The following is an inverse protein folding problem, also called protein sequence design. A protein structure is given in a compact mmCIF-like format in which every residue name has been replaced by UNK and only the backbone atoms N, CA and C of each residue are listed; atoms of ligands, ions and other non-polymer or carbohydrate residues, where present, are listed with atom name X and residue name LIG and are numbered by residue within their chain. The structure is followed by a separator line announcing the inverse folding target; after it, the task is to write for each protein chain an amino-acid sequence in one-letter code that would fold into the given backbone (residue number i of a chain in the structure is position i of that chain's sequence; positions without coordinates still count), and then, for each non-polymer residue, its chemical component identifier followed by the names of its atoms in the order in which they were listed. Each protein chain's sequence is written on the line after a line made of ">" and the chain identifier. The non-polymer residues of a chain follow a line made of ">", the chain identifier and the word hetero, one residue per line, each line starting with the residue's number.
data_IF_599157793993
#
_entry.id   IF_599157793993
#
_cell.length_a   1.000
_cell.length_b   1.000
_cell.length_c   1.000
_cell.angle_alpha   90.00
_cell.angle_beta   90.00
_cell.angle_gamma   90.00
#
_symmetry.space_group_name_H-M   'P 1'
#
loop_
_entity.id
_entity.type
_entity.pdbx_description
1 polymer ?
#
# COMPACT_ATOMS: atom_id res chain seq x y z
N UNK A 1 -18.72 -50.05 3.38
CA UNK A 1 -19.20 -48.98 2.36
C UNK A 1 -19.02 -47.89 2.37
N UNK A 2 -18.72 -46.95 2.18
CA UNK A 2 -18.38 -45.49 2.25
C UNK A 2 -19.70 -45.26 1.54
N UNK A 3 -20.87 -44.22 2.26
CA UNK A 3 -21.96 -43.54 1.67
C UNK A 3 -21.69 -42.20 0.85
N UNK A 4 -21.60 -42.57 -0.25
CA UNK A 4 -20.91 -41.49 -1.89
C UNK A 4 -22.20 -40.03 -1.26
N UNK A 5 -23.20 -40.41 -1.04
CA UNK A 5 -24.16 -39.10 -0.80
C UNK A 5 -24.31 -38.60 -0.32
N UNK A 6 -23.23 -38.62 0.98
CA UNK A 6 -22.42 -37.85 1.83
C UNK A 6 -21.65 -37.23 1.50
N UNK A 7 -20.76 -37.48 0.37
CA UNK A 7 -19.76 -36.30 0.20
C UNK A 7 -20.26 -35.50 -1.16
N UNK A 8 -21.38 -35.21 -1.40
CA UNK A 8 -22.04 -34.27 -2.60
C UNK A 8 -22.07 -33.00 -1.62
N UNK A 9 -22.50 -32.56 -0.29
CA UNK A 9 -22.12 -30.97 -0.04
C UNK A 9 -20.98 -31.28 0.32
N UNK A 10 -19.21 -32.24 1.12
CA UNK A 10 -18.12 -31.79 0.81
C UNK A 10 -17.40 -31.14 -0.75
N UNK A 11 -17.88 -31.92 -1.67
CA UNK A 11 -17.72 -31.37 -3.09
C UNK A 11 -17.95 -30.45 -3.11
N UNK A 12 -19.68 -29.74 -3.28
CA UNK A 12 -19.75 -28.47 -3.44
C UNK A 12 -19.10 -27.46 -2.81
N UNK A 13 -18.80 -27.59 -1.24
CA UNK A 13 -17.91 -26.91 -0.46
C UNK A 13 -16.67 -26.72 -1.24
N UNK A 14 -15.84 -27.86 -1.67
CA UNK A 14 -14.82 -27.61 -2.19
C UNK A 14 -14.63 -27.15 -3.49
N UNK A 15 -15.52 -26.73 -4.38
CA UNK A 15 -16.03 -26.25 -5.97
C UNK A 15 -16.09 -24.94 -5.79
N UNK A 16 -16.70 -24.57 -4.45
CA UNK A 16 -16.81 -23.15 -4.40
C UNK A 16 -15.82 -22.41 -3.60
N UNK A 17 -15.02 -23.24 -2.95
CA UNK A 17 -13.82 -22.88 -2.23
C UNK A 17 -12.73 -22.76 -3.18
N UNK A 18 -12.56 -23.46 -3.93
CA UNK A 18 -11.23 -23.69 -5.20
C UNK A 18 -11.71 -22.51 -6.35
N UNK A 19 -13.32 -22.17 -6.74
CA UNK A 19 -13.49 -21.36 -7.51
C UNK A 19 -12.85 -19.77 -7.15
N UNK A 20 -13.71 -19.59 -5.79
CA UNK A 20 -13.77 -18.45 -5.16
C UNK A 20 -12.07 -18.28 -4.90
N UNK A 21 -11.05 -19.01 -4.70
CA UNK A 21 -9.61 -18.91 -4.76
C UNK A 21 -8.95 -18.57 -5.82
N UNK A 22 -9.40 -19.45 -6.78
CA UNK A 22 -8.77 -19.29 -7.81
C UNK A 22 -9.22 -17.84 -8.82
N UNK A 23 -10.22 -17.34 -8.51
CA UNK A 23 -11.04 -16.25 -9.18
C UNK A 23 -9.89 -15.45 -8.29
N UNK A 24 -10.29 -15.25 -7.06
CA UNK A 24 -9.86 -14.06 -6.30
C UNK A 24 -7.93 -13.92 -6.58
N UNK A 25 -7.27 -15.20 -6.91
CA UNK A 25 -6.06 -15.03 -6.98
C UNK A 25 -5.40 -14.31 -8.75
N UNK A 26 -6.50 -14.46 -9.96
CA UNK A 26 -6.47 -14.09 -11.02
C UNK A 26 -6.77 -12.77 -10.75
N UNK A 27 -7.66 -12.26 -10.18
CA UNK A 27 -8.06 -10.81 -10.08
C UNK A 27 -7.06 -10.26 -9.81
N UNK A 28 -6.17 -10.48 -8.54
CA UNK A 28 -5.18 -10.11 -7.91
C UNK A 28 -4.50 -9.64 -8.81
N UNK A 29 -3.53 -11.28 -9.25
CA UNK A 29 -2.58 -10.95 -10.34
C UNK A 29 -2.47 -10.28 -11.62
N UNK A 30 -3.58 -10.23 -12.24
CA UNK A 30 -4.13 -9.13 -13.00
C UNK A 30 -4.05 -8.00 -12.50
N UNK A 31 -4.53 -7.47 -11.83
CA UNK A 31 -4.92 -6.09 -11.17
C UNK A 31 -2.92 -5.38 -10.64
N UNK A 32 -2.52 -6.63 -10.28
CA UNK A 32 -0.75 -6.30 -9.48
C UNK A 32 -0.27 -5.95 -11.07
N UNK A 33 -0.39 -6.83 -12.27
CA UNK A 33 0.51 -7.33 -13.69
C UNK A 33 0.47 -5.49 -14.13
N UNK A 34 -1.13 -4.81 -14.36
CA UNK A 34 -1.76 -4.49 -15.25
C UNK A 34 -0.70 -2.68 -14.15
N UNK A 35 -0.87 -2.76 -12.75
CA UNK A 35 -0.10 -1.38 -12.74
C UNK A 35 1.51 -1.56 -12.25
N UNK A 36 1.82 -2.69 -12.76
CA UNK A 36 3.16 -2.39 -12.45
C UNK A 36 3.89 -2.12 -13.76
N UNK A 37 3.11 -2.64 -15.06
CA UNK A 37 3.40 -2.31 -16.78
C UNK A 37 3.11 -0.95 -16.73
N UNK A 38 2.62 -0.14 -16.37
CA UNK A 38 1.97 1.29 -16.82
C UNK A 38 2.83 2.30 -17.14
N UNK A 39 3.97 1.61 -17.10
CA UNK A 39 5.44 2.30 -17.44
C UNK A 39 5.69 2.19 -18.60
N UNK A 40 5.95 1.02 -18.98
CA UNK A 40 5.87 0.67 -20.81
C UNK A 40 5.43 1.91 -21.58
N UNK A 41 5.64 2.69 -22.64
CA UNK A 41 5.94 3.17 -23.61
C UNK A 41 4.68 2.59 -24.54
N UNK A 42 3.55 2.94 -25.18
CA UNK A 42 2.33 2.58 -26.31
C UNK A 42 3.15 1.98 -27.62
N UNK A 43 4.81 1.50 -27.01
CA UNK A 43 5.07 0.58 -28.37
C UNK A 43 4.82 -0.78 -28.51
N UNK A 44 3.80 -1.24 -29.51
CA UNK A 44 3.59 -2.49 -29.74
C UNK A 44 4.44 -3.42 -30.03
N UNK A 45 5.40 -3.80 -29.12
CA UNK A 45 5.70 -5.43 -29.17
C UNK A 45 4.77 -6.36 -29.28
N UNK A 46 4.62 -7.12 -30.81
CA UNK A 46 3.88 -8.38 -30.74
C UNK A 46 4.49 -9.03 -30.41
N UNK A 47 5.23 -9.32 -29.48
CA UNK A 47 5.88 -10.71 -28.77
C UNK A 47 4.81 -10.51 -26.62
N UNK A 48 3.80 -11.11 -26.72
CA UNK A 48 3.03 -10.77 -25.75
C UNK A 48 3.24 -11.45 -24.48
N UNK A 49 4.94 -11.29 -23.75
CA UNK A 49 5.60 -11.35 -23.20
C UNK A 49 4.94 -11.27 -21.91
N UNK A 50 3.89 -11.05 -21.73
CA UNK A 50 4.00 -10.81 -20.43
C UNK A 50 3.70 -11.36 -18.87
N UNK A 51 5.12 -10.30 -18.13
CA UNK A 51 5.65 -11.15 -17.01
C UNK A 51 4.46 -10.71 -15.58
N UNK A 52 3.50 -12.30 -15.34
CA UNK A 52 2.57 -11.89 -14.67
C UNK A 52 3.78 -12.11 -13.03
N UNK A 53 3.33 -10.75 -12.61
CA UNK A 53 4.15 -10.42 -10.93
C UNK A 53 3.06 -10.84 -10.50
N UNK A 54 3.56 -11.90 -9.42
CA UNK A 54 2.64 -12.46 -8.10
C UNK A 54 2.88 -11.65 -7.03
N UNK A 55 1.71 -11.65 -6.14
CA UNK A 55 1.47 -10.66 -5.07
C UNK A 55 2.91 -11.10 -4.10
N UNK A 56 3.45 -9.88 -3.39
CA UNK A 56 3.96 -10.21 -2.13
C UNK A 56 3.52 -10.28 -0.52
N UNK A 57 4.23 -11.06 0.33
CA UNK A 57 3.40 -11.55 1.57
C UNK A 57 4.51 -10.89 2.42
N UNK A 58 4.34 -10.99 4.06
CA UNK A 58 5.49 -10.43 4.78
C UNK A 58 6.56 -9.40 4.36
N UNK A 59 6.25 -8.18 3.82
CA UNK A 59 7.17 -7.27 3.43
C UNK A 59 7.52 -6.89 4.44
N UNK A 60 8.51 -6.60 4.83
CA UNK A 60 9.13 -5.79 5.59
C UNK A 60 9.78 -4.68 5.61
N UNK A 61 10.20 -3.87 6.75
CA UNK A 61 10.70 -2.73 6.12
C UNK A 61 11.50 -1.88 5.24
N UNK A 62 12.46 -2.90 5.49
CA UNK A 62 13.93 -3.25 4.24
C UNK A 62 12.87 -3.13 2.67
N UNK A 63 12.09 -4.34 2.35
CA UNK A 63 11.28 -4.72 1.33
C UNK A 63 10.09 -3.03 0.41
N UNK A 64 9.94 -2.26 1.53
CA UNK A 64 9.09 -1.37 1.70
C UNK A 64 10.30 -0.16 0.65
N UNK A 65 11.35 0.13 1.48
CA UNK A 65 12.32 0.90 0.65
C UNK A 65 12.62 0.33 -0.26
N UNK A 66 12.81 -0.58 -0.66
CA UNK A 66 13.40 -1.23 -1.84
C UNK A 66 12.36 -0.85 -3.19
N UNK A 67 11.14 -0.84 -2.65
CA UNK A 67 9.74 -1.16 -3.30
C UNK A 67 9.85 0.91 -3.77
N UNK A 68 10.04 1.59 -2.85
CA UNK A 68 10.76 2.84 -3.16
C UNK A 68 11.70 3.25 -3.76
N UNK A 69 12.70 2.84 -3.66
CA UNK A 69 13.85 2.91 -4.58
C UNK A 69 13.65 1.98 -5.82
N UNK A 70 12.68 1.22 -6.05
CA UNK A 70 12.01 0.72 -7.37
C UNK A 70 11.86 1.27 -8.42
N UNK A 71 10.85 2.24 -7.65
CA UNK A 71 9.87 3.51 -8.05
C UNK A 71 10.55 4.59 -8.70
N UNK A 72 11.89 4.84 -7.88
CA UNK A 72 12.41 6.18 -8.23
C UNK A 72 13.43 5.54 -8.90
N UNK A 73 13.74 4.56 -9.34
CA UNK A 73 14.69 3.93 -10.70
C UNK A 73 13.69 3.55 -11.88
N UNK A 74 12.84 3.13 -11.30
CA UNK A 74 11.70 2.42 -13.10
C UNK A 74 10.41 3.72 -13.31
N UNK A 75 10.03 4.38 -12.23
CA UNK A 75 8.50 4.63 -12.08
C UNK A 75 7.43 4.26 -11.98
N UNK A 76 7.98 2.66 -11.24
CA UNK A 76 6.81 1.75 -10.99
C UNK A 76 7.41 0.58 -10.20
N UNK A 77 6.22 0.98 -8.76
CA UNK A 77 6.77 0.12 -7.40
C UNK A 77 7.17 -1.10 -7.60
N UNK A 78 6.62 -1.81 -8.86
CA UNK A 78 7.62 -3.18 -8.48
C UNK A 78 8.26 -3.37 -10.03
N UNK A 79 8.90 -2.24 -10.79
CA UNK A 79 9.64 -2.09 -12.23
C UNK A 79 10.95 -2.95 -10.89
N UNK A 80 11.46 -3.75 -11.85
CA UNK A 80 12.77 -4.05 -12.41
C UNK A 80 13.23 -3.74 -13.36
N UNK A 81 14.59 -3.10 -12.77
CA UNK A 81 15.98 -3.19 -14.14
C UNK A 81 17.17 -3.56 -13.61
N UNK A 82 18.16 -3.93 -14.55
CA UNK A 82 18.95 -4.58 -14.51
C UNK A 82 20.45 -3.72 -15.12
N UNK A 83 20.18 -2.70 -14.97
CA UNK A 83 21.33 -2.07 -15.94
C UNK A 83 22.17 -1.52 -14.84
N UNK A 84 23.23 -1.77 -15.25
CA UNK A 84 24.62 -1.54 -13.66
C UNK A 84 24.51 -0.14 -13.54
N UNK A 85 24.50 0.57 -14.39
CA UNK A 85 24.51 2.38 -14.11
C UNK A 85 23.48 2.97 -13.99
N UNK A 86 22.88 3.61 -13.15
CA UNK A 86 21.67 4.22 -12.99
C UNK A 86 21.34 5.33 -13.82
N UNK A 87 20.42 5.70 -13.80
CA UNK A 87 20.07 7.32 -14.77
C UNK A 87 20.27 8.22 -14.20
N UNK A 88 21.07 9.48 -14.82
CA UNK A 88 20.93 10.92 -13.92
C UNK A 88 20.01 11.50 -13.33
N UNK A 89 18.96 11.28 -13.33
CA UNK A 89 17.59 11.49 -12.89
C UNK A 89 17.52 11.02 -11.16
N UNK A 90 18.06 9.84 -11.22
CA UNK A 90 18.16 9.01 -9.74
C UNK A 90 18.92 9.84 -8.98
N UNK A 91 19.81 10.42 -9.20
CA UNK A 91 20.81 11.03 -8.25
C UNK A 91 19.81 12.69 -7.66
N UNK A 92 18.80 13.05 -8.06
CA UNK A 92 18.24 14.33 -7.87
C UNK A 92 16.93 14.09 -7.20
N UNK A 93 16.16 12.48 -7.61
CA UNK A 93 15.16 12.71 -7.10
C UNK A 93 15.22 11.77 -5.42
N UNK A 94 16.06 12.13 -4.69
CA UNK A 94 16.08 11.59 -3.34
C UNK A 94 15.00 11.97 -2.69
N UNK A 95 13.95 10.93 -2.40
CA UNK A 95 12.38 11.57 -1.37
C UNK A 95 13.05 10.85 0.34
N UNK A 96 13.10 12.37 0.85
CA UNK A 96 13.22 12.52 2.07
C UNK A 96 11.35 13.01 2.77
N UNK A 97 10.99 11.96 3.43
CA UNK A 97 9.73 11.56 3.73
C UNK A 97 10.12 13.06 5.39
N UNK A 98 8.98 13.74 5.41
CA UNK A 98 9.03 15.22 5.98
C UNK A 98 9.39 14.68 7.74
N UNK A 99 9.65 13.67 8.09
CA UNK A 99 9.10 12.88 9.31
C UNK A 99 10.39 13.46 10.29
N UNK A 100 11.43 13.90 10.07
CA UNK A 100 12.74 14.51 10.85
C UNK A 100 12.32 16.16 10.44
N UNK A 101 11.60 16.85 11.05
CA UNK A 101 11.48 17.72 11.71
C UNK A 101 11.86 17.56 12.94
N UNK A 102 12.93 18.06 13.61
CA UNK A 102 13.52 17.67 15.04
C UNK A 102 12.27 17.34 16.14
N UNK A 103 12.12 16.02 16.13
CA UNK A 103 11.21 15.07 17.21
C UNK A 103 11.87 15.52 18.50
N UNK A 104 11.39 16.16 19.39
CA UNK A 104 11.46 16.07 20.91
C UNK A 104 11.19 14.72 21.16
N UNK A 105 12.19 13.62 22.02
CA UNK A 105 12.68 12.60 22.28
C UNK A 105 11.41 11.57 22.68
N UNK A 106 9.87 11.91 22.22
CA UNK A 106 8.67 11.38 22.45
C UNK A 106 8.35 10.20 21.88
N UNK A 107 8.61 10.94 20.46
CA UNK A 107 7.63 10.23 19.52
C UNK A 107 8.14 9.01 19.18
N UNK A 108 8.85 8.29 19.22
CA UNK A 108 10.17 6.89 18.29
C UNK A 108 9.02 5.53 18.78
N UNK A 109 7.79 5.57 19.73
CA UNK A 109 7.36 4.64 19.53
C UNK A 109 5.85 4.63 18.85
N UNK A 110 4.88 5.66 17.79
CA UNK A 110 4.10 5.44 16.81
C UNK A 110 3.50 4.91 15.89
N UNK A 111 4.81 5.04 15.17
CA UNK A 111 4.60 4.74 13.77
C UNK A 111 4.27 3.31 12.85
N UNK A 112 4.80 2.53 13.92
CA UNK A 112 4.45 0.87 13.99
C UNK A 112 3.43 0.73 14.50
N UNK A 113 2.39 1.02 14.36
CA UNK A 113 0.87 0.61 14.90
C UNK A 113 -0.61 1.46 14.21
N UNK A 114 -1.08 0.80 13.45
CA UNK A 114 -2.06 1.25 12.84
C UNK A 114 -3.28 1.45 13.68
N UNK A 115 -3.84 2.41 14.68
CA UNK A 115 -5.25 2.89 14.92
C UNK A 115 -5.00 3.98 15.69
N UNK A 116 -5.68 4.99 15.25
CA UNK A 116 -5.75 6.75 15.68
C UNK A 116 -4.87 6.82 16.75
N UNK A 117 -4.52 7.93 17.56
CA UNK A 117 -4.07 7.93 18.69
C UNK A 117 -5.11 8.23 19.42
N UNK A 118 -5.06 7.40 20.71
CA UNK A 118 -6.17 7.02 21.72
C UNK A 118 -5.80 7.91 22.87
N UNK A 119 -7.12 8.25 23.29
CA UNK A 119 -7.34 8.96 24.42
C UNK A 119 -6.38 9.58 25.38
N UNK A 120 -5.16 8.78 25.24
CA UNK A 120 -4.04 9.23 26.22
C UNK A 120 -3.07 10.48 26.08
N UNK A 121 -3.27 10.43 24.23
CA UNK A 121 -2.28 11.88 24.04
C UNK A 121 -2.65 13.37 24.03
N UNK A 122 -4.09 13.11 24.33
CA UNK A 122 -5.32 14.31 24.95
C UNK A 122 -4.68 15.05 26.16
N UNK A 123 -4.31 14.00 27.02
CA UNK A 123 -4.02 14.61 28.37
C UNK A 123 -2.75 15.31 28.56
N UNK A 124 -1.61 15.40 27.52
CA UNK A 124 -0.32 16.06 27.70
C UNK A 124 -0.03 17.35 27.51
N UNK A 125 -1.54 17.64 26.17
CA UNK A 125 -0.77 18.74 25.30
C UNK A 125 -2.49 19.29 25.19
N UNK A 126 -3.15 20.00 26.69
CA UNK A 126 -4.33 20.76 26.42
C UNK A 126 -4.47 22.25 25.41
N UNK A 127 -3.10 22.36 25.10
CA UNK A 127 -2.98 23.73 24.31
C UNK A 127 -3.43 23.08 22.83
N UNK A 128 -3.17 22.05 22.27
CA UNK A 128 -3.39 22.00 20.38
C UNK A 128 -5.18 21.44 20.86
N UNK A 129 -5.00 20.63 21.89
CA UNK A 129 -7.00 20.71 21.84
C UNK A 129 -8.10 21.45 21.77
N UNK A 130 -7.05 22.55 22.20
CA UNK A 130 -8.05 23.31 22.21
C UNK A 130 -8.06 24.70 21.23
N UNK A 131 -6.66 24.48 20.60
CA UNK A 131 -6.90 25.15 19.27
C UNK A 131 -7.20 24.14 18.22
N UNK A 132 -7.07 23.39 18.36
CA UNK A 132 -8.39 22.22 17.44
C UNK A 132 -9.98 22.80 17.94
N UNK A 133 -10.08 22.93 19.00
CA UNK A 133 -11.50 22.97 19.14
C UNK A 133 -12.38 24.32 18.57
N UNK A 134 -11.30 25.55 19.20
CA UNK A 134 -11.27 26.55 18.84
C UNK A 134 -11.66 27.22 16.87
N UNK A 135 -10.44 26.27 15.83
CA UNK A 135 -10.72 26.01 14.66
C UNK A 135 -12.17 25.41 13.84
N UNK A 136 -12.37 24.24 14.71
CA UNK A 136 -13.65 23.89 14.49
C UNK A 136 -14.81 24.47 15.04
N UNK A 137 -15.03 25.46 16.20
CA UNK A 137 -15.78 26.60 16.56
C UNK A 137 -16.11 27.57 15.21
N UNK A 138 -14.61 28.07 14.69
CA UNK A 138 -14.80 29.03 13.70
C UNK A 138 -15.21 28.66 12.34
N UNK A 139 -14.92 28.04 12.27
CA UNK A 139 -15.49 26.94 10.72
C UNK A 139 -17.09 26.46 10.84
N UNK A 140 -17.60 26.34 12.45
CA UNK A 140 -18.88 26.10 12.20
C UNK A 140 -19.79 27.37 12.37
N UNK A 141 -19.29 28.30 12.94
CA UNK A 141 -19.40 29.65 13.24
C UNK A 141 -19.52 30.34 11.39
N UNK A 142 -18.34 30.10 10.63
CA UNK A 142 -18.56 30.57 9.42
C UNK A 142 -19.39 30.04 8.49
N UNK A 143 -19.99 28.42 8.77
CA UNK A 143 -21.45 27.90 7.82
C UNK A 143 -22.58 28.53 8.73
N UNK A 144 -22.43 29.27 9.83
CA UNK A 144 -23.71 29.43 10.22
C UNK A 144 -24.35 30.58 9.69
N UNK A 145 -23.11 31.80 8.92
CA UNK A 145 -23.38 32.93 8.43
C UNK A 145 -23.57 32.94 7.10
N UNK A 146 -23.75 31.64 6.58
CA UNK A 146 -24.45 31.30 5.03
C UNK A 146 -25.70 30.96 5.03
#
# INVERSE_FOLDING_TARGET
>A
MIPWEGLWPFGLMLTFLGLSGGAMNAVFVNSITRSTESSKSPQLDDNDDRIFVRPRFNTDQWDKYLAIRDLRLTGSLRGQQAEPEAHESFETNSLVFASEQKKPWVVRKHFIMRNTPSKWMSRYDPEQSNNLQSMNEDFLRGMKKS
#
